data_IF_899667933781
#
_entry.id   IF_899667933781
#
_cell.length_a   1.000
_cell.length_b   1.000
_cell.length_c   1.000
_cell.angle_alpha   90.00
_cell.angle_beta   90.00
_cell.angle_gamma   90.00
#
_symmetry.space_group_name_H-M   'P 1'
#
loop_
_entity.id
_entity.type
_entity.pdbx_description
1 polymer ?
#
# COMPACT_ATOMS: atom_id res chain seq x y z
N UNK A 1 12.10 -4.27 -3.18
CA UNK A 1 10.87 -4.04 -3.75
C UNK A 1 10.27 -5.36 -3.53
N UNK A 2 8.42 -4.66 -2.96
CA UNK A 2 7.28 -5.62 -2.67
C UNK A 2 6.82 -6.45 -3.93
N UNK A 3 6.80 -6.72 -5.00
CA UNK A 3 6.59 -7.81 -5.68
C UNK A 3 7.20 -8.93 -5.67
N UNK A 4 8.93 -8.44 -5.65
CA UNK A 4 9.42 -9.30 -5.57
C UNK A 4 9.71 -10.32 -4.54
N UNK A 5 9.73 -9.53 -3.22
CA UNK A 5 9.67 -10.18 -2.27
C UNK A 5 8.32 -11.08 -1.94
N UNK A 6 7.26 -10.86 -2.84
CA UNK A 6 6.09 -11.46 -2.41
C UNK A 6 6.66 -12.94 -3.50
N UNK A 7 7.09 -12.95 -4.88
CA UNK A 7 7.43 -13.74 -5.66
C UNK A 7 8.62 -15.13 -5.04
N UNK A 8 9.17 -14.48 -3.96
CA UNK A 8 10.33 -15.10 -3.00
C UNK A 8 9.02 -15.99 -2.13
N UNK A 9 8.68 -15.50 -1.24
CA UNK A 9 7.63 -15.70 -0.30
C UNK A 9 6.45 -16.95 -1.21
N UNK A 10 6.51 -16.50 -2.45
CA UNK A 10 5.31 -17.85 -3.17
C UNK A 10 6.07 -19.09 -3.64
N UNK A 11 7.36 -18.49 -3.64
CA UNK A 11 8.23 -19.66 -4.73
C UNK A 11 8.68 -20.80 -3.12
N UNK A 12 8.33 -20.17 -1.84
CA UNK A 12 9.06 -20.76 -0.64
C UNK A 12 10.30 -20.82 -0.98
N UNK A 13 11.17 -19.78 -1.53
CA UNK A 13 13.15 -19.42 -1.55
C UNK A 13 13.05 -18.73 -0.90
N UNK A 14 14.38 -18.67 -0.33
CA UNK A 14 15.46 -17.92 0.47
C UNK A 14 15.53 -16.42 -0.44
N UNK A 15 15.53 -15.39 -0.52
CA UNK A 15 15.94 -14.42 -1.04
C UNK A 15 17.79 -14.28 -0.89
N UNK A 16 18.15 -14.14 -2.13
CA UNK A 16 19.56 -14.29 -2.14
C UNK A 16 20.23 -12.66 -0.68
N UNK A 17 21.06 -13.74 0.06
CA UNK A 17 21.18 -12.38 0.98
C UNK A 17 21.94 -10.78 0.88
N UNK A 18 22.36 -10.63 -0.51
CA UNK A 18 23.65 -9.87 -0.73
C UNK A 18 22.85 -9.01 -1.62
N UNK A 19 23.11 -7.57 -2.06
CA UNK A 19 22.71 -6.81 -2.95
C UNK A 19 23.18 -7.02 -3.99
N UNK A 20 22.08 -7.30 -5.33
CA UNK A 20 23.18 -7.69 -6.50
C UNK A 20 23.63 -6.70 -7.51
N UNK A 21 24.87 -6.75 -7.91
CA UNK A 21 25.31 -5.95 -8.94
C UNK A 21 24.85 -5.17 -9.76
N UNK A 22 24.55 -4.31 -10.05
CA UNK A 22 23.76 -3.55 -11.23
C UNK A 22 23.78 -4.09 -12.28
N UNK A 23 22.98 -4.43 -13.04
CA UNK A 23 23.21 -5.48 -14.31
C UNK A 23 22.83 -7.14 -13.94
N UNK A 24 23.12 -7.68 -12.75
CA UNK A 24 22.96 -8.76 -12.21
C UNK A 24 21.82 -9.48 -12.60
N UNK A 25 21.28 -10.68 -13.16
CA UNK A 25 20.19 -11.34 -13.63
C UNK A 25 18.99 -11.22 -12.26
N UNK A 26 19.29 -11.50 -11.03
CA UNK A 26 18.64 -10.59 -9.89
C UNK A 26 18.47 -9.18 -10.09
N UNK A 27 19.28 -7.97 -9.90
CA UNK A 27 18.88 -6.57 -10.42
C UNK A 27 18.33 -6.42 -11.27
N UNK A 28 18.14 -7.10 -13.12
CA UNK A 28 17.27 -6.65 -13.69
C UNK A 28 15.74 -7.25 -13.13
N UNK A 29 15.69 -8.37 -12.56
CA UNK A 29 14.64 -9.05 -12.60
C UNK A 29 13.51 -8.00 -11.33
N UNK A 30 14.55 -7.67 -10.04
CA UNK A 30 13.79 -6.33 -9.35
C UNK A 30 13.59 -5.04 -9.99
N UNK A 31 14.17 -4.62 -10.86
CA UNK A 31 14.09 -4.03 -11.79
C UNK A 31 12.71 -3.89 -12.57
N UNK A 32 12.52 -4.72 -13.21
CA UNK A 32 11.29 -5.52 -13.77
C UNK A 32 9.93 -5.60 -12.86
N UNK A 33 10.06 -6.03 -11.63
CA UNK A 33 8.76 -6.39 -10.81
C UNK A 33 8.46 -4.64 -10.25
N UNK A 34 9.54 -3.60 -9.96
CA UNK A 34 9.23 -2.18 -9.53
C UNK A 34 8.60 -1.65 -11.04
N UNK A 35 8.56 -1.90 -11.90
CA UNK A 35 7.58 -1.52 -13.03
C UNK A 35 6.38 -2.09 -13.06
N UNK A 36 6.63 -3.69 -13.12
CA UNK A 36 5.12 -4.50 -13.18
C UNK A 36 4.30 -4.16 -12.26
N UNK A 37 5.01 -3.88 -10.89
CA UNK A 37 4.52 -3.09 -9.83
C UNK A 37 3.18 -1.88 -10.28
N UNK A 38 3.22 -1.17 -11.39
CA UNK A 38 2.79 -0.02 -12.30
C UNK A 38 1.45 0.12 -12.06
N UNK A 39 1.37 -1.15 -12.85
CA UNK A 39 0.33 -1.61 -13.68
C UNK A 39 0.06 -1.27 -14.47
N UNK A 40 0.67 -0.52 -15.53
CA UNK A 40 0.20 0.38 -16.73
C UNK A 40 -1.37 -0.17 -17.07
N UNK A 41 -2.24 0.33 -17.72
CA UNK A 41 -2.53 1.94 -16.96
C UNK A 41 -3.13 2.03 -15.75
N UNK A 42 -3.35 1.00 -15.13
CA UNK A 42 -4.62 0.93 -13.94
C UNK A 42 -4.27 1.37 -12.97
N UNK A 43 -2.95 1.00 -12.11
CA UNK A 43 -2.20 1.15 -10.53
C UNK A 43 -1.29 2.60 -11.02
N UNK A 44 -1.12 3.16 -12.18
CA UNK A 44 -0.39 4.78 -12.34
C UNK A 44 -1.82 5.66 -12.19
N UNK A 45 -2.88 5.20 -12.78
CA UNK A 45 -4.30 5.95 -13.39
C UNK A 45 -4.94 5.81 -11.15
N UNK A 46 -4.73 4.62 -10.39
CA UNK A 46 -5.07 4.74 -9.55
C UNK A 46 -4.75 5.45 -8.27
N UNK A 47 -3.19 5.54 -8.53
CA UNK A 47 -2.49 6.54 -7.48
C UNK A 47 -2.72 7.90 -7.72
N UNK A 48 -2.59 8.38 -9.24
CA UNK A 48 -2.96 9.65 -9.47
C UNK A 48 -4.10 10.14 -9.06
N UNK A 49 -5.65 9.19 -9.10
CA UNK A 49 -6.74 9.44 -8.58
C UNK A 49 -6.83 9.71 -6.78
N UNK A 50 -6.01 9.04 -6.26
CA UNK A 50 -5.96 9.07 -4.93
C UNK A 50 -5.18 10.42 -4.43
N UNK A 51 -3.98 10.60 -4.89
CA UNK A 51 -3.31 11.69 -4.80
C UNK A 51 -3.74 12.79 -4.71
N UNK A 52 -5.09 12.62 -5.71
CA UNK A 52 -6.30 14.54 -5.49
C UNK A 52 -7.78 13.66 -4.70
N UNK A 53 -7.91 12.90 -4.28
CA UNK A 53 -8.87 12.46 -3.25
C UNK A 53 -8.75 13.23 -2.06
N UNK A 54 -10.06 13.81 -1.58
CA UNK A 54 -9.61 14.51 -0.13
C UNK A 54 -9.60 13.45 0.95
N UNK A 55 -9.19 13.78 2.04
CA UNK A 55 -8.48 12.65 3.27
C UNK A 55 -9.82 12.22 3.57
N UNK A 56 -10.96 12.62 4.10
CA UNK A 56 -12.14 12.51 4.27
C UNK A 56 -13.31 12.60 3.08
N UNK A 57 -14.60 12.31 3.69
CA UNK A 57 -15.65 12.56 3.06
C UNK A 57 -15.69 14.24 2.51
N UNK A 58 -15.76 14.15 1.49
CA UNK A 58 -16.59 15.60 1.01
C UNK A 58 -17.74 15.92 0.56
N UNK A 59 -18.47 17.14 1.23
CA UNK A 59 -19.89 17.12 1.42
C UNK A 59 -20.28 18.44 1.62
N UNK A 60 -21.74 19.09 0.66
CA UNK A 60 -21.94 21.00 1.22
C UNK A 60 -23.52 20.35 1.62
N UNK A 61 -23.55 21.56 2.10
CA UNK A 61 -25.14 21.61 2.91
C UNK A 61 -26.06 22.49 1.82
N UNK A 62 -27.15 21.71 1.87
CA UNK A 62 -28.59 22.82 1.55
C UNK A 62 -29.45 22.28 2.22
N UNK A 63 -30.30 23.43 2.35
CA UNK A 63 -31.49 23.79 3.54
C UNK A 63 -31.26 22.59 4.76
N UNK A 64 -30.41 22.66 4.78
CA UNK A 64 -29.71 22.41 6.73
C UNK A 64 -29.18 20.44 6.16
N UNK A 65 -29.69 20.14 5.17
CA UNK A 65 -29.28 18.81 4.78
C UNK A 65 -27.94 18.63 4.13
N UNK A 66 -26.99 17.90 4.66
CA UNK A 66 -25.46 17.62 4.27
C UNK A 66 -25.82 16.54 3.13
N UNK A 67 -25.22 16.97 1.99
CA UNK A 67 -25.15 16.31 0.86
C UNK A 67 -24.18 15.35 0.14
N UNK A 68 -23.68 14.46 0.54
CA UNK A 68 -21.97 13.60 0.13
C UNK A 68 -21.76 14.10 -1.05
N UNK A 69 -20.64 14.22 -1.57
CA UNK A 69 -20.29 14.53 -3.25
C UNK A 69 -19.34 13.42 -3.20
N UNK A 70 -18.13 13.23 -2.17
CA UNK A 70 -17.49 12.57 -2.85
C UNK A 70 -16.51 11.51 -1.31
N UNK A 71 -16.48 10.49 -1.56
CA UNK A 71 -15.66 9.51 -0.70
C UNK A 71 -14.23 9.69 -0.63
N UNK A 72 -13.86 10.27 0.42
CA UNK A 72 -12.15 10.29 0.81
C UNK A 72 -11.32 9.08 0.67
N UNK A 73 -10.14 9.50 1.06
CA UNK A 73 -9.08 8.22 0.48
C UNK A 73 -9.39 6.98 2.24
N UNK A 74 -9.81 7.84 3.57
CA UNK A 74 -10.13 7.50 4.71
C UNK A 74 -11.65 5.99 4.15
N UNK A 75 -12.67 6.58 3.79
CA UNK A 75 -13.95 5.80 3.57
C UNK A 75 -13.17 4.58 2.73
N UNK A 76 -12.66 5.04 1.40
CA UNK A 76 -12.10 4.19 0.90
C UNK A 76 -11.06 2.83 0.86
N UNK A 77 -10.11 3.21 2.04
CA UNK A 77 -9.29 2.50 2.57
C UNK A 77 -10.08 2.03 3.29
N UNK A 78 -10.53 2.60 4.51
CA UNK A 78 -11.40 1.40 5.83
C UNK A 78 -12.55 0.87 5.19
N UNK A 79 -13.07 0.80 3.91
CA UNK A 79 -14.98 0.25 3.55
C UNK A 79 -14.20 -0.75 2.94
N UNK A 80 -13.95 -0.24 1.39
CA UNK A 80 -13.31 -1.01 0.48
C UNK A 80 -11.89 -1.75 0.38
N UNK A 81 -10.77 -1.36 0.86
CA UNK A 81 -9.56 -1.87 0.67
C UNK A 81 -9.29 -3.11 1.79
N UNK A 82 -9.66 -2.23 3.15
CA UNK A 82 -9.22 -3.05 4.31
C UNK A 82 -9.91 -4.70 4.39
N UNK A 83 -11.19 -4.80 4.23
CA UNK A 83 -12.00 -5.66 4.26
C UNK A 83 -11.01 -6.85 3.01
N UNK A 84 -11.33 -6.30 1.89
CA UNK A 84 -10.32 -7.64 1.17
C UNK A 84 -8.84 -7.69 1.15
N UNK A 85 -7.92 -7.02 1.96
CA UNK A 85 -6.39 -6.96 2.49
C UNK A 85 -6.80 -8.16 3.13
N UNK A 86 -7.35 -8.12 4.70
CA UNK A 86 -7.65 -8.67 5.46
C UNK A 86 -8.12 -9.59 5.17
N UNK A 87 -9.14 -10.49 4.40
CA UNK A 87 -9.41 -11.40 3.70
C UNK A 87 -8.36 -12.46 3.49
N UNK A 88 -7.89 -11.45 2.07
CA UNK A 88 -6.28 -12.22 1.75
C UNK A 88 -5.55 -12.67 2.85
N UNK A 89 -5.58 -11.89 3.86
CA UNK A 89 -4.38 -12.10 5.43
C UNK A 89 -4.44 -13.60 5.66
N UNK A 90 -6.27 -13.42 6.08
CA UNK A 90 -7.10 -14.21 6.82
C UNK A 90 -6.50 -15.89 6.10
N UNK A 91 -6.09 -15.77 4.84
CA UNK A 91 -6.11 -17.13 4.13
C UNK A 91 -4.47 -17.40 3.75
N UNK A 92 -3.79 -16.73 4.54
CA UNK A 92 -2.19 -16.47 4.77
C UNK A 92 -1.84 -16.46 3.54
N UNK A 93 -2.15 -15.09 3.00
CA UNK A 93 -1.67 -14.57 1.64
C UNK A 93 -0.98 -13.19 1.72
N UNK A 94 0.42 -12.83 1.82
CA UNK A 94 0.46 -11.21 1.95
C UNK A 94 -0.19 -10.89 0.38
N UNK A 95 -0.26 -9.56 0.92
CA UNK A 95 -0.75 -8.81 0.24
C UNK A 95 0.22 -7.31 -0.46
N UNK A 96 0.42 -6.95 -1.66
CA UNK A 96 0.85 -6.16 -2.11
C UNK A 96 0.26 -4.59 -2.06
N UNK A 97 0.47 -3.62 -1.21
CA UNK A 97 -0.39 -2.51 -1.05
C UNK A 97 0.56 -1.65 -1.54
N UNK A 98 -0.56 -0.34 -1.91
CA UNK A 98 0.16 0.60 -2.43
C UNK A 98 -0.40 1.94 -1.40
N UNK A 99 0.80 2.86 -1.08
CA UNK A 99 0.32 3.61 0.11
C UNK A 99 0.64 5.02 -0.31
N UNK A 100 -0.45 5.46 -0.16
CA UNK A 100 -0.50 7.18 -0.50
C UNK A 100 0.05 8.17 0.21
N UNK A 101 1.17 8.84 0.03
CA UNK A 101 1.31 9.95 0.60
C UNK A 101 1.60 11.18 0.72
N UNK A 102 1.25 11.75 -0.58
CA UNK A 102 1.29 12.94 -1.22
C UNK A 102 -0.63 13.22 -1.86
N UNK A 103 -0.74 14.64 -1.29
CA UNK A 103 -1.55 15.18 -2.07
C UNK A 103 -1.39 16.24 -3.31
N UNK A 104 -1.44 15.78 -4.39
CA UNK A 104 -0.20 16.68 -5.53
C UNK A 104 -1.58 16.40 -6.96
N UNK A 105 -1.86 17.20 -7.55
CA UNK A 105 -2.05 16.99 -8.99
C UNK A 105 -0.97 17.06 -10.10
N UNK A 106 0.18 16.65 -9.70
CA UNK A 106 1.41 16.45 -10.34
C UNK A 106 1.64 15.23 -10.88
N UNK A 107 1.96 14.70 -12.48
CA UNK A 107 2.00 13.22 -12.53
C UNK A 107 3.76 12.95 -11.66
N UNK A 108 4.58 13.94 -11.72
CA UNK A 108 5.43 13.75 -11.37
C UNK A 108 5.97 13.16 -10.25
N UNK A 109 4.71 14.02 -9.07
CA UNK A 109 4.93 13.59 -7.78
C UNK A 109 4.57 12.02 -7.36
N UNK A 110 4.12 11.27 -8.69
CA UNK A 110 3.54 10.00 -8.40
C UNK A 110 4.94 8.86 -7.58
N UNK A 111 6.09 9.03 -8.06
CA UNK A 111 7.47 8.54 -6.96
C UNK A 111 7.14 8.68 -6.25
N UNK A 112 7.20 9.36 -5.38
CA UNK A 112 6.38 10.08 -3.79
C UNK A 112 5.55 9.36 -3.00
N UNK A 113 4.89 8.80 -3.41
CA UNK A 113 3.62 7.78 -3.36
C UNK A 113 4.82 5.82 -2.79
N UNK A 114 4.18 5.21 -2.19
CA UNK A 114 5.26 3.97 -1.31
C UNK A 114 4.50 2.75 -1.64
N UNK A 115 5.01 1.51 -1.48
CA UNK A 115 4.57 0.27 -2.07
C UNK A 115 5.21 -0.62 -0.50
N UNK A 116 4.62 -1.42 0.57
CA UNK A 116 4.91 -2.06 1.19
C UNK A 116 4.03 -3.69 1.08
N UNK A 117 4.44 -4.92 2.02
CA UNK A 117 3.66 -6.08 1.74
C UNK A 117 2.97 -6.51 2.87
N UNK A 118 1.86 -6.02 3.26
CA UNK A 118 0.75 -6.50 4.25
C UNK A 118 0.85 -8.14 4.43
N UNK A 119 1.23 -8.52 5.76
CA UNK A 119 1.62 -10.25 6.21
C UNK A 119 0.40 -10.53 7.28
N UNK A 120 0.13 -9.20 8.14
CA UNK A 120 -0.29 -9.96 9.38
C UNK A 120 -1.30 -8.34 9.59
N UNK A 121 -2.27 -8.82 10.85
CA UNK A 121 -2.94 -7.91 11.78
C UNK A 121 -3.15 -8.24 12.80
N UNK A 122 -3.61 -7.27 13.97
CA UNK A 122 -4.20 -7.40 15.08
C UNK A 122 -5.65 -6.28 15.06
N UNK A 123 -6.10 -6.38 16.16
CA UNK A 123 -7.43 -5.68 15.95
C UNK A 123 -7.75 -5.08 17.32
N UNK A 124 -7.70 -4.38 18.05
CA UNK A 124 -8.34 -3.84 18.99
C UNK A 124 -9.70 -3.29 19.09
N UNK A 125 -10.78 -3.53 19.33
CA UNK A 125 -11.50 -2.52 18.80
C UNK A 125 -11.84 -2.13 17.15
N UNK A 126 -11.98 -0.60 17.02
CA UNK A 126 -12.44 -0.38 16.47
C UNK A 126 -10.48 -0.15 15.46
N UNK A 127 -10.02 -0.34 16.17
CA UNK A 127 -7.95 0.10 15.57
C UNK A 127 -7.36 -1.32 15.57
N UNK A 128 -6.91 -1.16 14.13
CA UNK A 128 -6.67 -2.40 13.75
C UNK A 128 -4.87 -1.93 13.27
N UNK A 129 -4.20 -2.62 13.48
CA UNK A 129 -2.43 -2.59 13.24
C UNK A 129 -1.97 -3.86 12.48
N UNK A 130 -1.41 -3.25 11.12
CA UNK A 130 -0.68 -4.26 9.62
C UNK A 130 0.51 -4.48 9.97
N UNK A 131 0.40 -5.50 10.13
CA UNK A 131 2.10 -5.85 10.24
C UNK A 131 2.67 -6.16 8.48
N UNK A 132 3.50 -4.86 7.91
CA UNK A 132 3.70 -5.10 6.80
C UNK A 132 5.57 -5.33 6.82
N UNK A 133 5.91 -6.16 5.76
CA UNK A 133 7.40 -5.79 5.12
C UNK A 133 7.35 -4.11 4.50
N UNK A 134 8.63 -3.46 4.34
CA UNK A 134 8.88 -2.51 3.83
C UNK A 134 10.07 -2.57 3.34
N UNK A 135 10.17 -2.47 1.80
CA UNK A 135 11.40 -2.33 1.11
C UNK A 135 13.02 -1.55 1.88
N UNK A 136 12.47 -0.20 2.70
CA UNK A 136 12.92 0.77 2.83
C UNK A 136 13.18 0.73 4.22
N UNK A 137 13.04 -0.59 4.69
CA UNK A 137 13.23 -0.74 6.43
C UNK A 137 14.40 -2.12 6.33
N UNK A 138 14.60 -2.83 5.42
CA UNK A 138 15.65 -3.80 5.29
C UNK A 138 14.42 -5.48 6.15
N UNK A 139 15.62 -6.16 6.42
CA UNK A 139 15.06 -7.05 7.52
C UNK A 139 14.54 -6.64 8.91
N UNK A 140 13.51 -5.94 9.03
CA UNK A 140 12.44 -5.65 10.41
C UNK A 140 11.27 -6.29 10.32
N UNK A 141 10.78 -7.18 11.27
CA UNK A 141 9.31 -7.54 11.48
C UNK A 141 8.59 -6.67 12.47
N UNK A 142 8.94 -5.69 12.68
CA UNK A 142 8.36 -4.90 13.60
C UNK A 142 7.74 -3.25 13.09
N UNK A 143 7.24 -3.73 11.36
CA UNK A 143 6.91 -2.68 11.06
C UNK A 143 5.61 -2.50 10.77
N UNK A 144 4.74 -1.60 10.66
CA UNK A 144 3.81 -2.08 10.69
C UNK A 144 3.10 -0.05 10.23
N UNK A 145 1.71 -0.61 9.94
CA UNK A 145 0.84 0.47 9.49
C UNK A 145 -0.19 0.46 10.28
N UNK A 146 -1.10 1.54 11.60
CA UNK A 146 -2.20 1.38 12.14
C UNK A 146 -3.13 2.53 12.27
N UNK A 147 -4.09 2.08 12.29
CA UNK A 147 -5.67 3.36 12.46
C UNK A 147 -6.59 2.64 12.91
N UNK A 148 -7.95 3.94 12.75
CA UNK A 148 -8.94 3.39 13.59
C UNK A 148 -10.07 3.56 12.35
N UNK A 149 -10.76 1.95 12.41
CA UNK A 149 -11.88 1.87 11.32
C UNK A 149 -12.81 2.45 11.69
N UNK A 150 -13.65 3.26 13.17
CA UNK A 150 -14.48 3.42 13.44
C UNK A 150 -15.38 4.50 13.12
N UNK A 151 -14.58 5.66 12.18
CA UNK A 151 -15.28 6.77 11.72
C UNK A 151 -14.83 6.84 10.10
N UNK A 152 -15.14 5.87 9.33
CA UNK A 152 -14.54 5.81 8.24
C UNK A 152 -14.76 7.08 6.79
N UNK A 153 -15.93 7.78 7.80
CA UNK A 153 -16.00 9.13 6.57
C UNK A 153 -15.30 10.33 7.19
N UNK A 154 -14.63 10.15 7.72
CA UNK A 154 -13.71 11.17 8.85
C UNK A 154 -12.21 11.03 8.00
N UNK A 155 -11.16 11.79 8.11
CA UNK A 155 -10.04 11.80 8.00
C UNK A 155 -9.35 10.85 9.37
N UNK A 156 -8.42 9.70 8.77
CA UNK A 156 -8.15 9.00 9.51
C UNK A 156 -6.62 9.65 9.52
N UNK A 157 -6.31 9.20 10.66
CA UNK A 157 -4.68 9.51 11.46
C UNK A 157 -4.36 7.52 10.69
N UNK A 158 -3.11 7.46 10.07
CA UNK A 158 -2.64 6.34 9.85
C UNK A 158 -0.88 6.39 10.75
N UNK A 159 -0.93 6.24 12.22
CA UNK A 159 0.31 6.21 12.95
C UNK A 159 1.27 4.64 11.72
N UNK A 160 2.51 4.80 11.61
CA UNK A 160 3.61 3.97 11.52
C UNK A 160 5.41 4.27 11.40
N UNK A 161 5.60 3.21 10.89
CA UNK A 161 7.13 3.45 11.18
C UNK A 161 7.74 3.07 9.82
N UNK A 162 7.15 3.00 8.54
CA UNK A 162 7.57 3.09 7.40
C UNK A 162 8.89 3.73 6.98
N UNK A 163 9.65 3.62 5.82
CA UNK A 163 10.57 4.22 5.53
C UNK A 163 10.16 5.30 4.81
N UNK A 164 9.30 6.54 5.04
CA UNK A 164 9.23 7.15 4.26
C UNK A 164 9.68 8.89 4.73
N UNK A 165 10.28 9.01 5.35
CA UNK A 165 10.87 9.78 5.86
C UNK A 165 10.18 10.81 7.14
N UNK A 166 9.47 12.13 7.07
CA UNK A 166 8.53 12.73 7.62
C UNK A 166 7.01 12.75 7.03
N UNK A 167 6.84 11.97 5.10
CA UNK A 167 5.43 12.08 4.47
C UNK A 167 5.02 10.75 5.37
N UNK A 168 3.44 11.24 5.48
CA UNK A 168 2.33 11.12 6.02
C UNK A 168 2.00 9.82 5.92
N UNK A 169 0.71 9.04 5.39
CA UNK A 169 -0.11 8.31 5.28
C UNK A 169 -1.80 8.83 4.77
N UNK A 170 -1.74 9.01 3.85
CA UNK A 170 -3.17 9.44 3.92
C UNK A 170 -4.09 8.69 3.56
N UNK A 171 -4.16 7.33 2.91
CA UNK A 171 -4.43 6.24 2.56
C UNK A 171 -3.55 4.86 1.85
N UNK A 172 -4.31 3.85 1.98
CA UNK A 172 -3.71 2.15 0.95
C UNK A 172 -4.65 1.64 0.32
N UNK A 173 -4.31 0.96 -0.75
CA UNK A 173 -5.17 0.17 -1.52
C UNK A 173 -4.32 -1.02 -1.76
N UNK A 174 -5.28 -2.32 -1.77
CA UNK A 174 -4.78 -3.28 -2.76
C UNK A 174 -4.38 -3.01 -3.76
N UNK A 175 -2.70 -3.36 -4.00
CA UNK A 175 -2.51 -3.18 -5.46
C UNK A 175 -2.67 -4.57 -6.02
N UNK A 176 -2.60 -4.41 -7.67
CA UNK A 176 -2.94 -5.45 -8.40
C UNK A 176 -1.59 -6.32 -8.45
N UNK A 177 -1.47 -7.81 -8.55
CA UNK A 177 -0.52 -8.26 -8.64
C UNK A 177 -0.35 -9.68 -9.05
N UNK A 178 0.54 -10.03 -10.49
CA UNK A 178 0.31 -11.16 -11.28
C UNK A 178 2.14 -12.09 -10.30
N UNK A 179 2.07 -13.33 -10.28
CA UNK A 179 3.33 -13.90 -10.04
C UNK A 179 4.10 -13.96 -10.85
N UNK A 180 5.55 -13.89 -10.66
CA UNK A 180 6.82 -13.90 -11.82
C UNK A 180 7.72 -15.33 -10.83
N UNK A 181 8.05 -15.89 -11.79
CA UNK A 181 9.46 -16.69 -11.73
C UNK A 181 10.26 -16.16 -11.02
N UNK A 182 10.76 -16.58 -9.89
CA UNK A 182 12.17 -16.48 -9.09
C UNK A 182 13.68 -16.20 -10.16
N UNK A 183 14.44 -15.65 -10.26
CA UNK A 183 15.65 -16.12 -11.15
C UNK A 183 16.36 -17.14 -10.56
N UNK A 184 17.25 -18.38 -11.19
CA UNK A 184 17.87 -19.21 -10.50
C UNK A 184 17.35 -20.40 -10.55
N UNK A 185 15.59 -20.96 -10.73
CA UNK A 185 15.21 -22.18 -10.48
C UNK A 185 14.81 -22.48 -11.98
#
# INVERSE_FOLDING_TARGET
MTFAALDYWRADAAPPPERPPAGAPLYRYIVQRLIDSWHVPAGVAQYYQWMNLPDGDSAFTVFGRKVLTERGLSWRTIRVQWPQIKKDIDRHLPVPIGVVTVASARPQDLGRNHQVLAYAYDTAGSRVTVRVYDPNRGRRDDVFIAFDAGAPAKPTSFAHNLGLGQRPIRGFFRAAYTPHDVPGR
#
